data_IF_654400503587
#
_entry.id   IF_654400503587
#
_cell.length_a   1.000
_cell.length_b   1.000
_cell.length_c   1.000
_cell.angle_alpha   90.00
_cell.angle_beta   90.00
_cell.angle_gamma   90.00
#
_symmetry.space_group_name_H-M   'P 1'
#
loop_
_entity.id
_entity.type
_entity.pdbx_description
1 polymer ?
#
# COMPACT_ATOMS: atom_id res chain seq x y z
N UNK A 1 0.05 19.22 19.27
CA UNK A 1 1.33 18.13 19.02
C UNK A 1 1.05 17.80 18.05
N UNK A 2 2.16 17.96 17.14
CA UNK A 2 2.23 17.64 15.76
C UNK A 2 2.08 16.05 15.82
N UNK A 3 1.80 15.25 14.76
CA UNK A 3 1.14 14.09 14.41
C UNK A 3 2.58 13.37 13.84
N UNK A 4 2.95 11.75 14.68
CA UNK A 4 4.05 11.11 14.22
C UNK A 4 3.78 10.90 12.79
N UNK A 5 4.97 10.94 11.92
CA UNK A 5 5.12 10.46 10.25
C UNK A 5 5.67 8.85 10.20
N UNK A 6 4.96 8.08 9.64
CA UNK A 6 4.95 6.70 9.32
C UNK A 6 5.28 6.39 8.29
N UNK A 7 6.00 5.32 7.88
CA UNK A 7 6.38 5.11 6.89
C UNK A 7 5.83 3.72 6.72
N UNK A 8 5.06 3.11 5.56
CA UNK A 8 4.40 1.94 5.38
C UNK A 8 5.02 1.24 4.01
N UNK A 9 5.33 0.81 3.87
CA UNK A 9 5.83 -0.17 2.88
C UNK A 9 4.86 -1.56 1.95
N UNK A 10 4.48 -1.13 1.15
CA UNK A 10 3.68 -2.09 0.21
C UNK A 10 2.03 -1.22 0.82
N UNK A 11 1.19 -1.38 -0.99
CA UNK A 11 -0.11 -1.30 -0.31
C UNK A 11 -1.06 -2.42 -0.78
N UNK A 12 -0.16 -3.86 -0.12
CA UNK A 12 -1.34 -4.95 -0.07
C UNK A 12 -2.37 -4.55 1.30
N UNK A 13 -2.82 -6.03 1.42
CA UNK A 13 -4.02 -6.06 2.20
C UNK A 13 -3.23 -5.41 4.02
N UNK A 14 -2.15 -5.84 4.08
CA UNK A 14 -1.71 -5.69 5.39
C UNK A 14 -1.52 -4.12 5.58
N UNK A 15 -0.93 -3.42 4.28
CA UNK A 15 -0.70 -2.59 4.61
C UNK A 15 -1.43 -1.20 4.22
N UNK A 16 -2.69 -1.77 3.95
CA UNK A 16 -4.04 -1.01 3.69
C UNK A 16 -4.48 -0.64 5.11
N UNK A 17 -4.58 -2.10 6.09
CA UNK A 17 -5.21 -1.82 7.27
C UNK A 17 -4.01 -1.12 8.39
N UNK A 18 -2.82 -1.26 7.73
CA UNK A 18 -1.48 -0.75 8.87
C UNK A 18 -2.06 0.87 8.56
N UNK A 19 -2.39 1.31 7.30
CA UNK A 19 -2.71 2.60 7.05
C UNK A 19 -3.76 3.44 7.81
N UNK A 20 -4.56 2.51 7.87
CA UNK A 20 -6.14 2.99 8.61
C UNK A 20 -6.21 2.65 10.01
N UNK A 21 -5.62 1.87 10.80
CA UNK A 21 -5.23 1.90 12.07
C UNK A 21 -3.87 3.39 12.17
N UNK A 22 -3.27 3.63 11.54
CA UNK A 22 -2.30 4.45 11.47
C UNK A 22 -2.96 5.92 11.94
N UNK A 23 -4.18 6.01 11.34
CA UNK A 23 -5.11 7.31 11.32
C UNK A 23 -6.16 7.16 12.15
N UNK A 24 -6.56 6.35 12.53
CA UNK A 24 -7.26 6.29 13.80
C UNK A 24 -6.43 6.22 15.08
N UNK A 25 -5.13 6.22 14.87
CA UNK A 25 -4.42 6.45 16.13
C UNK A 25 -4.10 8.07 16.25
N UNK A 26 -4.03 8.73 15.16
CA UNK A 26 -3.73 10.03 14.70
C UNK A 26 -2.36 10.04 14.26
N UNK A 27 -1.94 9.39 13.84
CA UNK A 27 -0.94 9.23 12.91
C UNK A 27 -0.85 9.98 11.58
N UNK A 28 0.42 10.10 10.89
CA UNK A 28 0.50 10.69 9.75
C UNK A 28 1.17 9.36 8.72
N UNK A 29 0.26 8.73 8.04
CA UNK A 29 1.17 7.65 7.07
C UNK A 29 1.44 7.68 5.97
N UNK A 30 2.32 7.78 5.41
CA UNK A 30 2.89 7.80 3.94
C UNK A 30 2.91 6.46 3.29
N UNK A 31 2.63 6.11 2.80
CA UNK A 31 2.39 4.49 1.74
C UNK A 31 3.08 4.80 0.25
N UNK A 32 4.33 3.16 0.27
CA UNK A 32 5.04 3.58 -0.60
C UNK A 32 4.59 1.74 -1.70
N UNK A 33 4.17 1.72 -2.73
CA UNK A 33 4.19 0.51 -3.00
C UNK A 33 5.00 0.49 -4.72
N UNK A 34 5.35 -0.57 -5.09
CA UNK A 34 6.11 -0.68 -5.59
C UNK A 34 5.18 -1.10 -7.01
N UNK A 35 3.64 -1.24 -7.38
CA UNK A 35 3.19 -1.38 -8.09
C UNK A 35 2.54 0.26 -8.76
N UNK A 36 2.37 0.00 -9.78
CA UNK A 36 1.13 1.44 -10.44
C UNK A 36 0.07 1.25 -9.39
N UNK A 37 -0.43 0.51 -8.87
CA UNK A 37 -1.83 0.98 -8.12
C UNK A 37 -1.68 0.04 -6.48
N UNK A 38 -2.45 0.17 -6.08
CA UNK A 38 -2.95 -0.68 -4.37
C UNK A 38 -3.99 -2.14 -5.01
N UNK A 39 -3.64 -2.71 -3.73
CA UNK A 39 -4.45 -3.64 -3.49
C UNK A 39 -3.18 -4.97 -3.68
N UNK A 40 -2.50 -4.90 -3.70
CA UNK A 40 -1.12 -5.95 -3.29
C UNK A 40 -1.48 -7.45 -4.23
N UNK A 41 -1.91 -8.51 -3.54
CA UNK A 41 -2.23 -9.62 -3.94
C UNK A 41 -3.74 -9.57 -4.45
N UNK A 42 -4.22 -8.92 -4.17
CA UNK A 42 -5.90 -8.57 -4.26
C UNK A 42 -6.12 -8.06 -5.59
N UNK A 43 -4.67 -7.04 -6.07
CA UNK A 43 -5.27 -6.78 -7.39
C UNK A 43 -4.45 -7.86 -8.27
N UNK A 44 -5.40 -8.47 -8.87
CA UNK A 44 -5.71 -9.65 -9.76
C UNK A 44 -4.13 -8.97 -11.28
N UNK A 45 -3.16 -9.38 -10.96
CA UNK A 45 -2.50 -9.31 -12.45
C UNK A 45 -2.70 -9.85 -13.61
N UNK A 46 -3.10 -9.38 -14.93
CA UNK A 46 -3.54 -10.60 -15.60
C UNK A 46 -2.05 -10.62 -16.48
N UNK A 47 -1.24 -12.35 -16.01
CA UNK A 47 -0.10 -11.91 -16.80
C UNK A 47 -0.63 -12.08 -18.12
N UNK A 48 0.18 -10.46 -18.66
CA UNK A 48 0.17 -10.18 -20.52
C UNK A 48 1.10 -11.65 -20.85
N UNK A 49 0.35 -12.28 -21.61
CA UNK A 49 0.75 -13.28 -22.34
C UNK A 49 1.56 -12.73 -23.89
N UNK A 50 1.98 -11.53 -23.81
CA UNK A 50 2.25 -10.94 -25.00
C UNK A 50 4.01 -10.01 -24.45
N UNK A 51 4.10 -10.32 -22.91
CA UNK A 51 5.43 -9.91 -22.55
C UNK A 51 6.56 -10.74 -22.85
N UNK A 52 6.76 -11.83 -24.06
CA UNK A 52 7.39 -12.55 -24.80
C UNK A 52 7.31 -12.64 -26.13
N UNK A 53 7.11 -11.55 -26.75
CA UNK A 53 7.90 -11.66 -28.28
C UNK A 53 9.12 -10.80 -28.32
#
# INVERSE_FOLDING_TARGET
MEAQRVAVIGAGPSGLTSIKACLEEGLEPTCFESSYDIGGLWKFKVRDMNASI
#
